data_IF_548815541288
#
_entry.id   IF_548815541288
#
_cell.length_a   1.000
_cell.length_b   1.000
_cell.length_c   1.000
_cell.angle_alpha   90.00
_cell.angle_beta   90.00
_cell.angle_gamma   90.00
#
_symmetry.space_group_name_H-M   'P 1'
#
loop_
_entity.id
_entity.type
_entity.pdbx_description
1 polymer ?
#
# COMPACT_ATOMS: atom_id res chain seq x y z
N UNK A 1 25.82 14.56 5.29
CA UNK A 1 24.84 14.21 5.51
C UNK A 1 24.46 13.08 5.11
N UNK A 2 23.57 12.12 5.95
CA UNK A 2 23.56 10.68 5.73
C UNK A 2 21.81 11.01 6.04
N UNK A 3 21.22 10.13 4.62
CA UNK A 3 19.79 9.80 4.93
C UNK A 3 19.07 9.30 6.04
N UNK A 4 18.54 10.08 6.59
CA UNK A 4 17.91 8.66 7.86
C UNK A 4 16.92 7.87 7.74
N UNK A 5 16.63 7.75 6.45
CA UNK A 5 15.17 6.89 6.03
C UNK A 5 15.44 6.80 4.11
N UNK A 6 14.53 6.16 3.94
CA UNK A 6 13.72 5.35 2.62
C UNK A 6 13.28 6.33 1.99
N UNK A 7 13.06 7.13 0.41
CA UNK A 7 11.67 7.56 0.02
C UNK A 7 11.63 6.54 -1.29
N UNK A 8 9.88 6.12 -1.09
CA UNK A 8 9.74 5.32 -2.13
C UNK A 8 8.55 6.61 -2.95
N UNK A 9 8.69 6.16 -4.19
CA UNK A 9 8.23 6.76 -5.18
C UNK A 9 7.16 5.84 -5.80
N UNK A 10 5.58 6.31 -5.86
CA UNK A 10 4.80 5.30 -5.78
C UNK A 10 4.05 6.05 -7.32
N UNK A 11 3.81 5.92 -8.32
CA UNK A 11 3.43 6.13 -9.73
C UNK A 11 1.92 6.20 -9.49
N UNK A 12 0.88 6.97 -10.44
CA UNK A 12 -0.28 7.08 -10.38
C UNK A 12 -1.30 5.57 -11.23
N UNK A 13 -2.29 5.15 -11.25
CA UNK A 13 -2.97 4.06 -11.20
C UNK A 13 -2.49 2.90 -10.35
N UNK A 14 -2.11 2.97 -9.01
CA UNK A 14 -1.72 2.05 -8.43
C UNK A 14 -2.22 0.98 -8.03
N UNK A 15 -1.83 -0.13 -8.41
CA UNK A 15 -2.23 -1.33 -7.81
C UNK A 15 -2.39 -1.26 -5.91
N UNK A 16 -3.53 -1.08 -5.39
CA UNK A 16 -3.28 -1.54 -3.67
C UNK A 16 -3.16 -2.69 -3.56
N UNK A 17 -3.95 -3.66 -4.11
CA UNK A 17 -4.66 -4.85 -3.92
C UNK A 17 -5.83 -4.70 -3.98
N UNK A 18 -7.10 -4.99 -5.02
CA UNK A 18 -8.27 -5.52 -5.04
C UNK A 18 -8.69 -6.76 -4.09
N UNK A 19 -9.53 -5.76 -2.97
CA UNK A 19 -10.42 -6.98 -2.14
C UNK A 19 -11.68 -7.11 -2.04
N UNK A 20 -11.84 -6.97 -3.36
CA UNK A 20 -13.10 -7.57 -4.41
C UNK A 20 -12.64 -8.75 -5.32
N UNK A 21 -12.17 -9.83 -4.83
CA UNK A 21 -12.40 -11.21 -5.70
C UNK A 21 -13.05 -12.33 -4.49
N UNK A 22 -14.16 -11.88 -4.26
CA UNK A 22 -15.43 -13.06 -3.97
C UNK A 22 -15.53 -13.89 -5.41
N UNK A 23 -14.54 -14.85 -5.43
CA UNK A 23 -15.02 -16.06 -5.43
C UNK A 23 -14.42 -16.79 -7.03
N UNK A 24 -14.00 -17.91 -7.24
CA UNK A 24 -13.64 -19.18 -7.73
C UNK A 24 -12.44 -18.89 -8.50
N UNK A 25 -11.69 -20.00 -7.97
CA UNK A 25 -11.24 -20.89 -8.18
C UNK A 25 -9.61 -20.26 -9.27
N UNK A 26 -8.63 -20.65 -8.72
CA UNK A 26 -7.18 -20.78 -9.13
C UNK A 26 -5.98 -20.23 -7.96
N UNK A 27 -4.99 -21.20 -7.91
CA UNK A 27 -3.64 -20.91 -6.76
C UNK A 27 -3.02 -19.87 -7.61
N UNK A 28 -3.17 -18.93 -8.73
CA UNK A 28 -2.30 -17.75 -8.97
C UNK A 28 -2.31 -16.86 -8.54
N UNK A 29 -3.14 -16.54 -7.47
CA UNK A 29 -3.12 -14.93 -7.14
C UNK A 29 -1.95 -14.87 -6.02
N UNK A 30 -1.23 -15.55 -5.27
CA UNK A 30 -0.51 -15.52 -3.83
C UNK A 30 0.38 -15.06 -4.11
N UNK A 31 1.63 -14.94 -5.53
CA UNK A 31 2.27 -13.80 -5.36
C UNK A 31 1.99 -12.38 -5.75
N UNK A 32 0.74 -12.38 -5.83
CA UNK A 32 0.00 -10.74 -5.47
C UNK A 32 0.33 -10.21 -4.58
N UNK A 33 -0.26 -10.46 -3.16
CA UNK A 33 -0.74 -10.44 -2.34
C UNK A 33 1.29 -10.22 -1.48
N UNK A 34 1.98 -10.95 -1.58
CA UNK A 34 3.15 -10.53 -0.61
C UNK A 34 4.08 -9.63 -1.62
N UNK A 35 3.44 -9.31 -2.72
CA UNK A 35 4.58 -7.61 -3.67
C UNK A 35 3.66 -6.28 -3.76
N UNK A 36 2.57 -6.89 -2.97
CA UNK A 36 1.90 -5.00 -2.94
C UNK A 36 2.71 -3.95 -2.26
N UNK A 37 2.52 -3.02 -3.21
CA UNK A 37 2.96 -1.91 -2.20
C UNK A 37 3.08 -1.02 -0.88
N UNK A 38 2.07 -1.60 -0.31
CA UNK A 38 1.70 -1.35 0.92
C UNK A 38 2.72 -2.46 1.90
N UNK A 39 2.56 -3.66 1.20
CA UNK A 39 3.46 -4.66 2.20
C UNK A 39 5.09 -4.39 2.06
N UNK A 40 5.75 -3.75 0.62
CA UNK A 40 6.82 -3.44 0.86
C UNK A 40 7.14 -2.23 1.89
N UNK A 41 6.32 -0.91 1.54
CA UNK A 41 6.35 0.20 2.71
C UNK A 41 6.22 -0.11 4.02
N UNK A 42 5.71 -1.35 4.27
CA UNK A 42 5.73 -2.30 5.74
C UNK A 42 7.25 -2.65 5.99
N UNK A 43 7.34 -3.31 5.33
CA UNK A 43 8.66 -3.75 5.62
C UNK A 43 10.01 -3.43 5.33
N UNK A 44 9.86 -2.11 4.71
CA UNK A 44 11.53 -1.06 4.40
C UNK A 44 11.07 -0.22 5.59
N UNK A 45 9.86 -0.09 6.03
CA UNK A 45 9.56 0.78 7.61
C UNK A 45 10.39 0.52 8.57
N UNK A 46 11.23 1.34 9.42
CA UNK A 46 12.23 0.99 10.58
C UNK A 46 11.65 0.35 11.54
N UNK A 47 10.41 -0.04 11.89
CA UNK A 47 9.68 -0.89 12.74
C UNK A 47 8.92 -1.74 12.28
N UNK A 48 8.56 -2.03 10.73
CA UNK A 48 8.05 -3.12 10.12
C UNK A 48 6.27 -2.92 11.02
N UNK A 49 5.86 -3.74 11.43
CA UNK A 49 4.47 -3.93 11.83
C UNK A 49 4.33 -2.47 12.85
N UNK A 50 5.02 -2.55 13.54
CA UNK A 50 4.96 -1.70 14.71
C UNK A 50 5.73 -0.33 14.14
N UNK A 51 5.27 0.16 12.91
CA UNK A 51 6.00 2.08 12.25
C UNK A 51 4.03 2.25 12.72
N UNK A 52 4.15 3.00 12.53
CA UNK A 52 3.02 4.22 12.22
C UNK A 52 3.07 4.92 11.07
N UNK A 53 2.38 5.09 10.49
CA UNK A 53 1.71 5.31 8.96
C UNK A 53 1.03 6.82 9.10
N UNK A 54 1.25 7.58 8.74
CA UNK A 54 0.78 8.94 8.65
C UNK A 54 0.14 8.83 7.07
N UNK A 55 -1.02 9.50 7.01
CA UNK A 55 -1.60 9.02 5.49
C UNK A 55 -2.31 10.51 4.97
N UNK A 56 -1.59 11.32 3.95
CA UNK A 56 -2.23 12.87 3.98
C UNK A 56 -2.96 13.00 2.16
N UNK A 57 -4.03 12.93 2.73
CA UNK A 57 -5.16 12.74 1.50
C UNK A 57 -5.40 14.16 0.40
N UNK A 58 -4.64 14.72 0.78
CA UNK A 58 -4.94 16.77 0.52
C UNK A 58 -4.56 16.51 -1.23
N UNK A 59 -4.35 15.42 -1.89
CA UNK A 59 -4.47 15.38 -3.26
C UNK A 59 -5.73 15.14 -3.51
N UNK A 60 -6.66 14.53 -3.01
CA UNK A 60 -8.06 14.54 -3.11
C UNK A 60 -8.81 15.45 -2.95
N UNK A 61 -9.96 15.85 -3.92
CA UNK A 61 -11.27 17.01 -3.33
C UNK A 61 -12.18 15.53 -2.41
N UNK A 62 -12.14 14.37 -2.41
CA UNK A 62 -13.02 13.56 -1.63
C UNK A 62 -12.59 12.41 -1.06
N UNK A 63 -11.51 12.64 -0.60
CA UNK A 63 -11.21 12.23 0.81
C UNK A 63 -11.32 11.00 1.63
N UNK A 64 -12.69 11.81 2.04
CA UNK A 64 -13.36 10.69 3.02
C UNK A 64 -14.44 9.55 2.33
N UNK A 65 -14.93 9.60 1.43
CA UNK A 65 -15.51 9.08 0.27
C UNK A 65 -14.44 8.02 0.01
N UNK A 66 -13.43 8.06 -0.36
CA UNK A 66 -12.45 6.82 -1.03
C UNK A 66 -11.73 6.07 0.23
N UNK A 67 -11.55 6.59 1.24
CA UNK A 67 -11.24 6.20 2.44
C UNK A 67 -12.17 5.01 2.96
N UNK A 68 -13.53 4.72 2.77
CA UNK A 68 -14.09 4.41 3.08
C UNK A 68 -14.19 2.99 2.09
N UNK A 69 -13.45 2.96 0.91
CA UNK A 69 -13.39 2.18 -0.16
C UNK A 69 -12.26 1.04 0.26
#
# INVERSE_FOLDING_TARGET
>A
MTPKGKLIIIGGAINTGSFTETQFGLPQNMNFFERGILKRITTESVKGNESRFEIMTTASLIPEKVGEE
#
